data_IF_286258881688
#
_entry.id   IF_286258881688
#
_cell.length_a   1.000
_cell.length_b   1.000
_cell.length_c   1.000
_cell.angle_alpha   90.00
_cell.angle_beta   90.00
_cell.angle_gamma   90.00
#
_symmetry.space_group_name_H-M   'P 1'
#
loop_
_entity.id
_entity.type
_entity.pdbx_description
1 polymer ?
#
# COMPACT_ATOMS: atom_id res chain seq x y z
N UNK A 1 -13.00 18.49 14.49
CA UNK A 1 -12.05 18.98 12.88
C UNK A 1 -12.69 18.89 11.69
N UNK A 2 -12.55 19.42 10.78
CA UNK A 2 -13.74 19.60 9.70
C UNK A 2 -12.83 18.43 8.92
N UNK A 3 -13.92 17.56 8.48
CA UNK A 3 -13.70 16.12 8.06
C UNK A 3 -13.28 17.05 5.98
N UNK A 4 -11.74 15.79 5.60
CA UNK A 4 -11.08 17.18 4.87
C UNK A 4 -11.82 16.36 3.75
N UNK A 5 -12.14 17.50 2.56
CA UNK A 5 -12.85 17.13 1.21
C UNK A 5 -12.11 15.81 0.85
N UNK A 6 -12.73 14.64 -0.07
CA UNK A 6 -11.99 13.76 -0.76
C UNK A 6 -11.53 13.96 -2.03
N UNK A 7 -9.86 13.48 -1.88
CA UNK A 7 -9.43 13.72 -3.24
C UNK A 7 -10.00 12.62 -4.15
N UNK A 8 -10.20 13.52 -5.44
CA UNK A 8 -10.60 13.04 -6.60
C UNK A 8 -9.67 12.52 -7.34
N UNK A 9 -9.34 11.29 -7.38
CA UNK A 9 -8.43 10.83 -8.75
C UNK A 9 -9.00 9.99 -9.41
N UNK A 10 -8.42 10.25 -10.96
CA UNK A 10 -9.24 9.23 -11.97
C UNK A 10 -8.36 8.27 -12.30
N UNK A 11 -9.56 6.82 -11.69
CA UNK A 11 -8.80 5.67 -12.24
C UNK A 11 -7.63 5.01 -13.09
N UNK A 12 -7.50 5.86 -14.08
CA UNK A 12 -6.62 5.58 -15.57
C UNK A 12 -5.13 6.42 -14.66
N UNK A 13 -5.41 7.13 -13.69
CA UNK A 13 -3.92 7.89 -13.11
C UNK A 13 -2.73 7.66 -12.89
N UNK A 14 -3.13 6.11 -12.73
CA UNK A 14 -2.05 5.15 -12.61
C UNK A 14 -1.64 5.06 -10.83
N UNK A 15 -0.55 3.72 -10.79
CA UNK A 15 -0.68 3.51 -9.17
C UNK A 15 -0.60 4.62 -8.24
N UNK A 16 0.09 5.57 -8.38
CA UNK A 16 0.67 6.68 -7.55
C UNK A 16 -0.23 7.58 -7.12
N UNK A 17 -1.09 7.93 -8.34
CA UNK A 17 -1.99 8.88 -8.09
C UNK A 17 -2.52 9.72 -7.68
N UNK A 18 -3.52 7.97 -6.25
CA UNK A 18 -4.16 9.00 -4.64
C UNK A 18 -2.94 9.32 -3.86
N UNK A 19 -1.12 8.78 -3.64
CA UNK A 19 -0.55 9.13 -3.16
C UNK A 19 -0.05 10.60 -3.22
N UNK A 20 0.18 11.09 -4.33
CA UNK A 20 0.35 12.29 -4.84
C UNK A 20 -0.43 13.32 -5.12
N UNK A 21 -2.05 12.83 -4.94
CA UNK A 21 -2.88 13.94 -5.00
C UNK A 21 -2.83 14.19 -3.10
N UNK A 22 -2.91 13.49 -1.97
CA UNK A 22 -2.90 13.41 -0.72
C UNK A 22 -1.42 14.90 -0.66
N UNK A 23 -0.23 14.22 -1.17
CA UNK A 23 1.04 15.23 -0.76
C UNK A 23 0.57 16.28 -1.14
N UNK A 24 0.15 16.90 -2.47
CA UNK A 24 -0.06 17.82 -2.89
C UNK A 24 -1.33 18.78 -2.13
N UNK A 25 -2.02 17.99 -1.19
CA UNK A 25 -2.82 18.72 -0.36
C UNK A 25 -2.38 18.85 1.31
N UNK A 26 -0.93 18.70 1.27
CA UNK A 26 0.14 18.93 2.60
C UNK A 26 -0.11 17.72 3.58
N UNK A 27 -0.59 16.66 3.48
CA UNK A 27 -0.52 15.42 4.19
C UNK A 27 0.93 14.83 3.91
N UNK A 28 1.59 15.00 5.28
CA UNK A 28 2.71 14.83 5.16
C UNK A 28 3.27 13.44 5.35
N UNK A 29 2.74 12.43 5.38
CA UNK A 29 2.64 11.21 5.51
C UNK A 29 1.21 10.36 5.60
N UNK A 30 1.45 9.70 4.41
CA UNK A 30 0.33 8.92 3.81
C UNK A 30 0.41 7.56 3.75
N UNK A 31 -0.45 6.56 4.20
CA UNK A 31 -0.19 5.20 4.75
C UNK A 31 -1.00 4.38 3.21
N UNK A 32 -0.66 3.48 2.50
CA UNK A 32 -1.48 2.77 1.61
C UNK A 32 -1.58 1.51 2.55
N UNK A 33 -2.76 1.07 2.31
CA UNK A 33 -3.61 -0.34 3.44
C UNK A 33 -3.89 -1.40 2.44
N UNK A 34 -4.09 -2.47 2.80
CA UNK A 34 -4.50 -3.47 1.72
C UNK A 34 -4.50 -4.76 3.15
N UNK A 35 -5.00 -5.83 2.03
CA UNK A 35 -5.69 -7.06 2.62
C UNK A 35 -5.67 -8.32 1.90
N UNK A 36 -5.13 -9.43 2.44
CA UNK A 36 -5.20 -10.70 1.61
C UNK A 36 -5.71 -11.88 2.65
N UNK A 37 -6.57 -12.62 2.05
CA UNK A 37 -7.13 -13.82 2.76
C UNK A 37 -8.83 -13.45 3.01
N UNK A 38 -9.48 -12.37 2.69
CA UNK A 38 -10.61 -11.79 2.82
C UNK A 38 -11.62 -12.91 1.82
N UNK A 39 -11.50 -13.73 1.41
CA UNK A 39 -12.01 -14.85 0.77
C UNK A 39 -11.84 -16.15 0.76
N UNK A 40 -10.61 -16.29 1.28
CA UNK A 40 -10.10 -17.65 1.48
C UNK A 40 -11.11 -18.64 2.59
N UNK A 41 -11.50 -19.84 2.14
CA UNK A 41 -12.26 -21.00 3.10
C UNK A 41 -11.44 -21.02 4.15
N UNK A 42 -10.06 -21.21 4.26
CA UNK A 42 -8.88 -21.20 5.63
C UNK A 42 -8.02 -20.23 5.88
N UNK A 43 -7.45 -20.01 7.03
CA UNK A 43 -6.51 -19.41 6.99
C UNK A 43 -6.59 -17.42 7.22
N UNK A 44 -5.36 -16.90 8.43
CA UNK A 44 -5.84 -16.14 8.27
C UNK A 44 -6.25 -14.56 7.40
N UNK A 45 -6.89 -13.84 7.79
CA UNK A 45 -6.94 -12.33 7.36
C UNK A 45 -5.69 -11.90 7.41
N UNK A 46 -4.76 -11.28 6.78
CA UNK A 46 -3.76 -10.30 6.86
C UNK A 46 -4.27 -9.03 6.26
N UNK A 47 -3.77 -8.14 7.09
CA UNK A 47 -3.55 -6.52 6.81
C UNK A 47 -2.56 -6.29 6.99
N UNK A 48 -2.10 -4.99 6.06
CA UNK A 48 -0.66 -4.70 5.91
C UNK A 48 -1.24 -2.82 5.66
N UNK A 49 -0.15 -2.02 6.14
CA UNK A 49 0.10 -0.65 5.90
C UNK A 49 1.50 -0.40 5.98
N UNK A 50 1.40 1.12 5.04
CA UNK A 50 2.79 1.06 4.49
C UNK A 50 2.67 2.79 4.15
N UNK A 51 4.09 3.37 4.72
CA UNK A 51 4.16 4.31 4.25
C UNK A 51 5.71 5.01 3.45
N UNK A 52 5.36 5.38 2.39
CA UNK A 52 6.43 5.65 1.57
C UNK A 52 6.95 6.99 1.08
N UNK A 53 8.29 7.31 1.50
CA UNK A 53 8.45 8.43 1.10
C UNK A 53 8.22 9.35 -0.09
N UNK A 54 7.78 10.54 0.00
CA UNK A 54 6.96 11.51 -1.38
C UNK A 54 8.67 11.28 -2.41
N UNK A 55 7.62 11.14 -3.88
CA UNK A 55 8.37 11.37 -5.07
C UNK A 55 9.55 10.21 -5.06
N UNK A 56 10.82 10.23 -5.91
CA UNK A 56 11.44 9.25 -6.66
C UNK A 56 11.81 8.44 -5.28
N UNK A 57 12.11 8.19 -4.34
CA UNK A 57 12.57 8.28 -2.79
C UNK A 57 11.63 6.76 -2.78
N UNK A 58 9.91 7.08 -2.82
CA UNK A 58 9.40 6.12 -2.41
C UNK A 58 8.76 5.23 -3.96
N UNK A 59 9.43 5.29 -5.17
CA UNK A 59 9.18 4.51 -6.09
C UNK A 59 9.67 3.54 -5.84
N UNK A 60 8.96 2.14 -6.07
CA UNK A 60 9.60 1.03 -6.23
C UNK A 60 9.44 0.34 -7.40
N UNK A 61 10.29 0.17 -7.92
CA UNK A 61 10.76 -0.74 -8.90
C UNK A 61 9.85 -1.73 -9.06
N UNK A 62 9.28 -2.58 -10.37
CA UNK A 62 8.34 -3.81 -10.23
C UNK A 62 7.43 -3.51 -9.72
N UNK A 63 6.83 -2.96 -8.50
CA UNK A 63 5.58 -2.72 -7.88
C UNK A 63 4.39 -2.66 -8.94
N UNK A 64 3.58 -3.28 -9.01
CA UNK A 64 2.66 -3.69 -9.84
C UNK A 64 1.53 -3.76 -8.68
N UNK A 65 -0.17 -4.67 -9.39
CA UNK A 65 -1.17 -5.73 -8.44
C UNK A 65 -0.35 -6.54 -8.36
N UNK A 66 -0.24 -6.56 -7.17
CA UNK A 66 0.22 -8.30 -6.88
C UNK A 66 -0.16 -9.86 -7.62
N UNK A 67 -1.13 -9.09 -8.06
CA UNK A 67 -1.27 -10.17 -9.01
C UNK A 67 -0.91 -10.62 -11.04
N UNK A 68 -0.25 -9.82 -10.66
CA UNK A 68 0.62 -10.00 -11.92
C UNK A 68 2.07 -10.27 -11.70
N UNK A 69 2.21 -10.49 -10.72
CA UNK A 69 3.92 -10.50 -9.96
C UNK A 69 4.26 -12.03 -9.80
N UNK A 70 4.90 -12.99 -9.96
CA UNK A 70 5.42 -13.37 -9.73
C UNK A 70 6.00 -14.39 -8.23
N UNK A 71 5.66 -15.46 -7.03
CA UNK A 71 6.05 -15.08 -6.41
C UNK A 71 7.40 -14.89 -6.01
N UNK A 72 9.02 -14.98 -6.65
CA UNK A 72 10.22 -14.40 -6.62
C UNK A 72 10.12 -13.10 -6.98
N UNK A 73 9.57 -12.45 -7.80
CA UNK A 73 8.67 -10.97 -7.88
C UNK A 73 8.38 -10.56 -6.42
N UNK A 74 7.37 -10.70 -6.27
CA UNK A 74 6.72 -10.44 -4.87
C UNK A 74 8.13 -10.06 -3.67
N UNK A 75 8.61 -11.58 -3.63
CA UNK A 75 9.76 -11.18 -2.67
C UNK A 75 10.57 -10.23 -3.03
N UNK A 76 11.24 -9.81 -4.09
CA UNK A 76 11.97 -8.76 -4.40
C UNK A 76 11.38 -7.68 -4.00
N UNK A 77 9.95 -7.34 -4.66
CA UNK A 77 9.50 -6.24 -4.40
C UNK A 77 9.21 -6.00 -2.66
N UNK A 78 9.03 -6.95 -2.14
CA UNK A 78 8.49 -6.69 -0.81
C UNK A 78 9.90 -6.49 0.18
N UNK A 79 10.93 -6.93 -0.46
CA UNK A 79 12.26 -6.57 -0.20
C UNK A 79 12.84 -4.76 -0.16
N UNK A 80 12.34 -4.39 -1.69
CA UNK A 80 12.46 -3.40 -1.76
C UNK A 80 11.62 -1.95 -1.05
N UNK A 81 10.09 -2.58 -0.63
CA UNK A 81 9.40 -1.72 0.08
C UNK A 81 9.63 -1.94 1.10
N UNK A 82 10.02 -2.67 1.81
CA UNK A 82 10.34 -2.71 3.34
C UNK A 82 12.02 -2.23 3.53
N UNK A 83 12.34 -1.76 2.53
CA UNK A 83 14.01 -1.06 2.76
C UNK A 83 13.54 0.29 2.67
N UNK A 84 12.14 0.98 1.76
CA UNK A 84 12.19 2.08 1.71
C UNK A 84 11.31 2.89 2.50
N UNK A 85 10.07 2.12 2.76
CA UNK A 85 9.29 2.54 3.65
C UNK A 85 9.93 3.20 4.88
N UNK A 86 9.08 4.42 5.46
CA UNK A 86 9.31 5.44 6.38
C UNK A 86 8.72 4.75 8.11
N UNK A 87 7.78 3.76 7.35
CA UNK A 87 6.73 2.52 8.52
C UNK A 87 6.35 1.87 7.81
N UNK A 88 6.06 0.71 8.10
CA UNK A 88 5.19 -0.24 7.82
C UNK A 88 4.73 -1.42 9.16
N UNK A 89 3.47 -2.02 8.82
CA UNK A 89 3.18 -2.78 9.82
C UNK A 89 2.08 -3.51 9.17
N UNK A 90 1.96 -5.04 9.47
CA UNK A 90 1.45 -6.13 8.98
C UNK A 90 0.67 -7.02 10.63
N UNK A 91 -0.52 -7.53 10.59
CA UNK A 91 -1.60 -7.93 11.34
C UNK A 91 -1.82 -8.40 11.07
N UNK A 92 -1.88 -10.05 11.55
CA UNK A 92 -2.74 -11.04 10.93
C UNK A 92 -3.79 -11.57 12.23
N UNK A 93 -4.83 -11.50 11.62
CA UNK A 93 -6.10 -11.68 12.47
C UNK A 93 -6.23 -13.39 11.82
N UNK A 94 -6.56 -14.28 13.42
CA UNK A 94 -6.65 -15.71 13.06
C UNK A 94 -7.82 -15.70 12.92
N UNK A 95 -8.49 -16.91 12.13
CA UNK A 95 -10.12 -17.34 12.06
C UNK A 95 -10.83 -17.55 12.87
N UNK A 96 -11.16 -17.25 14.30
CA UNK A 96 -11.83 -16.78 15.53
C UNK A 96 -11.11 -15.95 16.44
N UNK A 97 -10.92 -14.72 15.62
CA UNK A 97 -11.24 -13.58 16.59
C UNK A 97 -12.28 -12.46 15.92
#
# INVERSE_FOLDING_TARGET
MARPRRAIVKADAGLWAMEEALHRRGFSSVAGADEAGRGACAGPLVTAACILPPGPRGRVPELADSKLLTAAARERVYAQVVRRARAWSVVIIPPGE
#
